data_IF_910912584845
#
_entry.id   IF_910912584845
#
_cell.length_a   1.000
_cell.length_b   1.000
_cell.length_c   1.000
_cell.angle_alpha   90.00
_cell.angle_beta   90.00
_cell.angle_gamma   90.00
#
_symmetry.space_group_name_H-M   'P 1'
#
loop_
_entity.id
_entity.type
_entity.pdbx_description
1 polymer ?
#
# COMPACT_ATOMS: atom_id res chain seq x y z
N UNK A 1 -0.47 -32.61 12.41
CA UNK A 1 -0.54 -31.47 12.10
C UNK A 1 0.44 -30.15 11.67
N UNK A 2 0.08 -29.94 10.61
CA UNK A 2 0.84 -28.71 9.92
C UNK A 2 0.22 -27.65 9.92
N UNK A 3 0.81 -26.66 11.23
CA UNK A 3 0.20 -25.10 11.42
C UNK A 3 0.87 -24.29 9.95
N UNK A 4 0.33 -23.48 9.18
CA UNK A 4 1.05 -22.54 8.48
C UNK A 4 0.42 -21.16 8.64
N UNK A 5 1.49 -20.22 9.30
CA UNK A 5 1.40 -18.86 9.32
C UNK A 5 1.84 -18.03 8.24
N UNK A 6 0.65 -16.76 7.96
CA UNK A 6 1.55 -16.11 7.00
C UNK A 6 2.55 -15.20 7.33
N UNK A 7 3.09 -15.06 6.41
CA UNK A 7 4.26 -14.35 6.37
C UNK A 7 4.07 -12.85 6.65
N UNK A 8 4.99 -12.07 7.49
CA UNK A 8 4.06 -10.83 8.70
C UNK A 8 2.48 -10.72 8.82
N UNK A 9 2.50 -11.31 8.91
CA UNK A 9 0.37 -12.04 9.04
C UNK A 9 0.27 -11.96 10.67
N UNK A 10 0.44 -11.60 11.75
CA UNK A 10 0.40 -12.06 12.73
C UNK A 10 -0.11 -10.42 13.70
N UNK A 11 -0.32 -9.59 13.25
CA UNK A 11 -1.35 -8.04 13.04
C UNK A 11 -1.33 -7.43 12.31
N UNK A 12 -2.59 -6.81 11.73
CA UNK A 12 -3.19 -6.21 10.66
C UNK A 12 -3.80 -4.50 11.19
N UNK A 13 -3.59 -3.95 10.27
CA UNK A 13 -4.66 -2.89 10.51
C UNK A 13 -5.84 -3.35 9.34
N UNK A 14 -6.85 -3.10 10.02
CA UNK A 14 -8.64 -3.39 9.38
C UNK A 14 -9.44 -2.21 9.47
N UNK A 15 -10.08 -2.52 8.22
CA UNK A 15 -11.37 -1.95 8.07
C UNK A 15 -12.75 -2.83 7.69
N UNK A 16 -13.43 -1.92 8.28
CA UNK A 16 -15.26 -2.71 7.60
C UNK A 16 -15.34 -2.30 6.36
N UNK A 17 -16.67 -2.76 6.06
CA UNK A 17 -17.20 -2.62 4.62
C UNK A 17 -17.30 -1.13 4.55
N UNK A 18 -17.92 -0.79 5.68
CA UNK A 18 -17.73 0.88 5.43
C UNK A 18 -16.57 2.04 5.09
N UNK A 19 -15.29 1.22 5.02
CA UNK A 19 -14.23 1.81 4.56
C UNK A 19 -13.56 2.45 5.60
N UNK A 20 -12.23 2.88 6.13
CA UNK A 20 -11.19 3.26 7.13
C UNK A 20 -10.06 4.15 6.01
N UNK A 21 -9.07 4.67 6.66
CA UNK A 21 -7.32 4.76 6.33
C UNK A 21 -6.85 5.08 7.10
N UNK A 22 -5.47 5.63 6.90
CA UNK A 22 -4.97 5.43 7.63
C UNK A 22 -3.39 6.12 6.79
N UNK A 23 -2.92 7.09 7.37
CA UNK A 23 -1.90 7.91 7.04
C UNK A 23 -0.02 7.64 8.17
N UNK A 24 0.69 7.50 7.10
CA UNK A 24 2.07 6.83 7.56
C UNK A 24 2.37 7.82 8.24
N UNK A 25 3.35 8.35 9.37
CA UNK A 25 4.48 8.83 9.66
C UNK A 25 5.41 9.24 8.56
N UNK A 26 5.84 10.32 8.07
CA UNK A 26 6.80 10.60 7.04
C UNK A 26 7.98 9.60 6.97
N UNK A 27 8.07 8.78 5.78
CA UNK A 27 9.32 7.71 5.73
C UNK A 27 10.02 8.16 4.51
N UNK A 28 11.71 7.86 4.56
CA UNK A 28 12.36 8.43 3.27
C UNK A 28 12.55 6.28 3.03
N UNK A 29 12.45 6.70 1.76
CA UNK A 29 12.44 4.61 1.55
C UNK A 29 13.99 4.93 0.20
N UNK A 30 14.26 3.39 -0.21
CA UNK A 30 14.55 3.34 -1.12
C UNK A 30 14.26 1.94 -1.96
N UNK A 31 14.44 1.84 -3.14
CA UNK A 31 13.40 0.90 -4.12
C UNK A 31 12.83 1.91 -5.13
N UNK A 32 12.42 0.92 -6.15
CA UNK A 32 11.41 1.45 -7.29
C UNK A 32 9.85 1.53 -7.30
N UNK A 33 9.66 -0.04 -6.37
CA UNK A 33 8.23 -0.57 -6.22
C UNK A 33 7.69 -0.81 -4.63
N UNK A 34 6.65 -0.11 -4.60
CA UNK A 34 6.44 -0.35 -3.35
C UNK A 34 4.91 -1.75 -3.74
N UNK A 35 4.89 -2.80 -2.37
CA UNK A 35 4.80 -3.76 -2.20
C UNK A 35 3.80 -4.16 -0.96
N UNK A 36 3.00 -4.48 -0.67
CA UNK A 36 2.21 -4.69 0.26
C UNK A 36 1.61 -6.09 0.37
N UNK A 37 1.16 -6.37 1.54
CA UNK A 37 0.85 -7.77 2.32
C UNK A 37 -0.57 -7.58 2.44
N UNK A 38 -1.34 -8.09 2.39
CA UNK A 38 -2.94 -8.29 2.32
C UNK A 38 -3.70 -8.82 2.62
N UNK A 39 -5.11 -8.79 2.74
CA UNK A 39 -6.45 -9.61 1.94
C UNK A 39 -7.37 -8.82 2.47
N UNK A 40 -8.40 -9.62 1.43
CA UNK A 40 -9.91 -8.51 1.53
C UNK A 40 -10.66 -9.79 1.40
N UNK A 41 -12.02 -9.10 1.61
CA UNK A 41 -13.20 -9.80 1.33
C UNK A 41 -13.43 -9.65 -0.60
N UNK A 42 -14.24 -10.33 -1.02
CA UNK A 42 -14.82 -10.67 -2.34
C UNK A 42 -15.03 -8.62 -2.90
N UNK A 43 -15.67 -8.31 -1.65
CA UNK A 43 -16.74 -6.81 -2.31
C UNK A 43 -15.32 -5.66 -1.56
N UNK A 44 -14.06 -6.56 -1.06
CA UNK A 44 -13.22 -5.34 -0.30
C UNK A 44 -12.36 -5.07 -0.94
N UNK A 45 -11.53 -4.14 -0.55
CA UNK A 45 -10.23 -3.62 -1.49
C UNK A 45 -8.75 -2.52 -0.55
N UNK A 46 -7.94 -2.65 -1.32
CA UNK A 46 -6.85 -1.63 -0.81
C UNK A 46 -6.06 -0.94 -1.57
N UNK A 47 -6.24 0.51 -1.61
CA UNK A 47 -5.77 1.30 -2.36
C UNK A 47 -4.78 2.16 -1.49
N UNK A 48 -3.71 2.78 -2.52
CA UNK A 48 -2.58 3.70 -1.66
C UNK A 48 -1.93 4.85 -2.44
N UNK A 49 -2.20 5.69 -1.83
CA UNK A 49 -1.58 7.41 -2.29
C UNK A 49 -0.14 7.76 -1.95
N UNK A 50 0.63 8.01 -2.42
CA UNK A 50 1.65 8.64 -1.95
C UNK A 50 1.81 10.14 -1.68
N UNK A 51 1.88 10.29 -1.02
CA UNK A 51 2.07 12.11 -0.37
C UNK A 51 3.19 13.03 -0.29
N UNK A 52 3.56 14.12 -0.71
CA UNK A 52 4.31 14.94 0.32
C UNK A 52 4.74 15.16 1.76
N UNK A 53 5.64 15.96 1.73
CA UNK A 53 5.66 16.51 2.94
C UNK A 53 4.74 16.95 4.06
N UNK A 54 4.18 17.71 2.82
CA UNK A 54 3.04 18.73 3.26
C UNK A 54 1.98 17.79 3.12
N UNK A 55 1.60 16.63 3.13
CA UNK A 55 0.47 15.83 2.61
C UNK A 55 -0.81 15.88 1.45
N UNK A 56 -0.06 16.61 0.60
CA UNK A 56 -0.76 16.16 -0.98
C UNK A 56 -0.07 15.54 -1.59
N UNK A 57 -1.28 14.66 -2.98
CA UNK A 57 -0.75 13.80 -3.24
C UNK A 57 0.30 14.03 -4.05
N UNK A 58 1.20 12.89 -4.46
CA UNK A 58 2.59 13.23 -5.58
C UNK A 58 1.89 13.12 -7.08
N UNK A 59 2.01 13.81 -8.05
CA UNK A 59 1.46 14.00 -9.29
C UNK A 59 1.61 12.44 -9.87
N UNK A 60 0.39 11.73 -10.02
CA UNK A 60 0.60 10.36 -10.68
C UNK A 60 0.59 9.39 -9.59
N UNK A 61 0.53 9.82 -8.16
CA UNK A 61 0.10 8.64 -7.30
C UNK A 61 -0.55 8.73 -6.36
N UNK A 62 -2.06 9.63 -6.97
CA UNK A 62 -2.90 9.85 -5.98
C UNK A 62 -4.25 8.50 -5.52
N UNK A 63 -4.87 8.30 -4.94
CA UNK A 63 -5.91 6.85 -4.33
C UNK A 63 -6.86 7.19 -6.09
N UNK A 64 -6.91 8.26 -7.09
CA UNK A 64 -7.87 8.03 -7.90
C UNK A 64 -7.04 7.24 -9.04
N UNK A 65 -5.44 7.73 -8.92
CA UNK A 65 -5.07 7.24 -10.03
C UNK A 65 -4.27 5.48 -9.47
N UNK A 66 -4.28 5.32 -7.91
CA UNK A 66 -3.94 3.77 -7.87
C UNK A 66 -4.85 3.08 -8.54
N UNK A 67 -4.68 1.41 -8.80
CA UNK A 67 -5.21 0.64 -9.61
C UNK A 67 -5.66 -0.35 -8.04
N UNK A 68 -6.92 -0.40 -7.82
CA UNK A 68 -7.46 -1.29 -6.69
C UNK A 68 -7.55 -2.36 -6.74
N UNK A 69 -6.79 -2.85 -5.32
CA UNK A 69 -5.93 -4.15 -5.01
C UNK A 69 -7.18 -5.02 -4.35
N UNK A 70 -7.40 -6.01 -4.51
CA UNK A 70 -8.40 -7.26 -4.23
C UNK A 70 -7.54 -8.73 -4.00
N UNK A 71 -8.15 -9.47 -3.08
CA UNK A 71 -7.48 -10.70 -2.93
C UNK A 71 -7.08 -10.82 -1.94
N UNK A 72 -6.36 -11.88 -1.74
CA UNK A 72 -5.01 -12.39 -0.85
C UNK A 72 -3.49 -12.43 -1.20
N UNK A 73 -2.54 -11.29 -1.20
CA UNK A 73 -1.32 -11.47 -1.21
C UNK A 73 -0.35 -11.20 -0.47
N UNK A 74 0.88 -11.58 -0.41
CA UNK A 74 2.08 -11.70 1.07
C UNK A 74 2.89 -11.08 0.50
N UNK A 75 2.76 -10.38 -1.24
CA UNK A 75 3.59 -9.24 -1.39
C UNK A 75 3.11 -9.08 -3.21
N UNK A 76 1.81 -8.13 -3.10
CA UNK A 76 1.37 -7.12 -4.16
C UNK A 76 2.00 -6.03 -4.54
N UNK A 77 2.41 -5.63 -5.72
CA UNK A 77 2.99 -4.11 -6.08
C UNK A 77 1.86 -3.58 -5.98
N UNK A 78 1.98 -2.23 -5.64
CA UNK A 78 1.37 -1.23 -5.63
C UNK A 78 1.60 -0.65 -7.30
N UNK A 79 0.56 -0.31 -7.76
CA UNK A 79 0.67 0.39 -9.30
C UNK A 79 -0.31 1.24 -9.58
N UNK A 80 0.12 2.82 -10.01
CA UNK A 80 -0.55 3.55 -10.37
C UNK A 80 -0.97 3.36 -11.80
N UNK A 81 -2.22 4.40 -12.56
CA UNK A 81 -2.05 4.67 -13.61
C UNK A 81 -0.91 5.92 -14.29
N UNK A 82 -1.03 5.43 -15.36
CA UNK A 82 -0.06 6.46 -16.08
C UNK A 82 1.68 6.05 -15.73
N UNK A 83 2.40 6.85 -16.19
CA UNK A 83 4.04 6.58 -16.26
C UNK A 83 5.14 6.94 -15.15
N UNK A 84 4.63 7.70 -13.87
CA UNK A 84 5.29 8.20 -12.70
C UNK A 84 5.70 6.90 -12.39
N UNK A 85 7.14 7.34 -12.17
CA UNK A 85 8.05 6.70 -11.64
C UNK A 85 8.11 6.60 -9.61
N UNK A 86 8.09 5.53 -8.87
CA UNK A 86 8.62 5.23 -7.73
C UNK A 86 9.65 6.04 -7.11
N UNK A 87 10.70 5.51 -8.45
CA UNK A 87 12.02 6.06 -7.81
C UNK A 87 12.54 7.44 -7.73
N UNK A 88 12.10 8.38 -8.59
CA UNK A 88 11.96 9.74 -8.71
C UNK A 88 11.75 10.30 -7.55
N UNK A 89 11.21 9.48 -6.11
CA UNK A 89 11.40 9.86 -4.78
C UNK A 89 11.74 9.19 -3.90
N UNK A 90 12.90 8.11 -4.15
CA UNK A 90 13.65 7.64 -3.44
C UNK A 90 14.55 8.65 -2.84
N UNK A 91 14.68 8.43 -1.54
CA UNK A 91 15.40 9.20 -0.52
C UNK A 91 14.63 9.86 -0.01
N UNK A 92 13.45 10.62 -0.24
CA UNK A 92 12.42 11.91 0.05
C UNK A 92 11.48 11.38 1.16
N UNK A 93 11.77 12.21 1.83
CA UNK A 93 10.64 11.74 3.23
C UNK A 93 9.37 11.89 2.51
N UNK A 94 8.46 11.08 2.38
CA UNK A 94 6.93 10.38 1.49
C UNK A 94 6.25 10.56 2.54
N UNK A 95 4.73 10.09 2.58
CA UNK A 95 4.00 9.77 3.45
C UNK A 95 3.27 8.48 2.45
N UNK A 96 2.81 7.76 2.85
CA UNK A 96 1.47 6.72 2.50
C UNK A 96 0.33 7.17 2.84
N UNK A 97 -0.68 7.51 2.36
CA UNK A 97 -2.30 7.06 2.65
C UNK A 97 -2.82 5.68 2.18
N UNK A 98 -3.05 4.97 2.75
CA UNK A 98 -3.91 3.42 2.67
C UNK A 98 -5.22 3.85 2.61
N UNK A 99 -5.75 3.42 1.91
CA UNK A 99 -7.37 3.23 1.82
C UNK A 99 -7.63 1.74 1.73
N UNK A 100 -8.70 1.66 3.20
CA UNK A 100 -8.53 0.29 3.28
C UNK A 100 -10.61 -0.42 3.13
N UNK A 101 -11.01 -1.03 2.73
CA UNK A 101 -12.66 -1.10 2.59
C UNK A 101 -12.82 -3.19 2.51
N UNK A 102 -12.93 -3.00 3.84
CA UNK A 102 -13.19 -4.52 4.16
C UNK A 102 -12.27 -5.57 4.14
N UNK A 103 -10.94 -5.17 4.65
CA UNK A 103 -9.64 -5.30 3.94
C UNK A 103 -8.28 -5.57 5.23
N UNK A 104 -7.75 -6.04 5.71
CA UNK A 104 -6.73 -6.16 6.28
C UNK A 104 -5.32 -6.18 5.56
N UNK A 105 -4.60 -5.02 6.05
CA UNK A 105 -3.03 -4.76 5.82
C UNK A 105 -2.41 -5.09 6.43
N UNK A 106 -1.39 -6.18 6.31
CA UNK A 106 -0.30 -6.85 7.08
C UNK A 106 1.25 -6.07 7.65
N UNK A 107 1.91 -5.89 6.11
CA UNK A 107 2.77 -4.86 5.55
C UNK A 107 3.31 -4.12 4.13
N UNK A 108 4.02 -3.20 4.38
CA UNK A 108 4.58 -2.14 3.50
C UNK A 108 5.68 -2.53 3.37
N UNK A 109 6.24 -2.49 2.22
CA UNK A 109 7.83 -2.30 1.66
C UNK A 109 8.01 -1.93 0.32
N UNK A 110 8.99 -1.04 0.46
CA UNK A 110 9.97 -0.69 -0.70
C UNK A 110 10.84 -1.30 -1.39
N UNK A 111 10.98 -2.46 -2.46
CA UNK A 111 11.92 -3.01 -2.75
C UNK A 111 12.16 -2.08 -3.89
N UNK A 112 13.88 -3.04 -4.88
CA UNK A 112 13.96 -2.25 -6.00
C UNK A 112 13.35 -3.45 -6.98
N UNK A 113 13.33 -2.87 -7.73
CA UNK A 113 12.31 -3.74 -9.25
C UNK A 113 13.77 -4.65 -9.63
N UNK A 114 13.07 -6.39 -9.66
CA UNK A 114 13.61 -7.40 -10.39
C UNK A 114 14.09 -6.94 -11.49
#
# INVERSE_FOLDING_TARGET
NRYSIRKDGFVSASAPRTGGSLVTKPISFSGTELRINFETSVSGSVRVELQGGDGQPLPGFSLEECRELFGNSVSQPVKWNGDAQLGEYAGEAVRLKIELKDADLFAIRFVDSE
#
